data_IF_577506060626
#
_entry.id   IF_577506060626
#
_cell.length_a   1.000
_cell.length_b   1.000
_cell.length_c   1.000
_cell.angle_alpha   90.00
_cell.angle_beta   90.00
_cell.angle_gamma   90.00
#
_symmetry.space_group_name_H-M   'P 1'
#
loop_
_entity.id
_entity.type
_entity.pdbx_description
1 polymer ?
#
# COMPACT_ATOMS: atom_id res chain seq x y z
N UNK A 1 2.18 18.39 -3.65
CA UNK A 1 2.19 16.80 -3.89
C UNK A 1 3.10 15.58 -3.12
N UNK A 2 4.23 16.32 -2.24
CA UNK A 2 4.50 15.49 -1.32
C UNK A 2 4.24 15.22 -0.09
N UNK A 3 3.15 15.94 0.41
CA UNK A 3 2.18 16.06 1.84
C UNK A 3 1.58 14.82 1.84
N UNK A 4 0.94 14.42 0.49
CA UNK A 4 -0.03 13.46 0.87
C UNK A 4 0.08 11.98 0.91
N UNK A 5 1.53 11.70 0.72
CA UNK A 5 1.52 10.39 0.69
C UNK A 5 2.38 9.66 2.51
N UNK A 6 3.20 10.59 2.77
CA UNK A 6 3.71 10.76 4.25
C UNK A 6 2.04 10.56 5.06
N UNK A 7 1.44 11.40 4.92
CA UNK A 7 0.01 11.13 5.65
C UNK A 7 -0.46 9.98 5.63
N UNK A 8 -0.99 9.44 4.24
CA UNK A 8 -1.35 7.99 4.43
C UNK A 8 -0.27 6.68 4.90
N UNK A 9 0.83 7.07 4.70
CA UNK A 9 1.53 5.90 5.47
C UNK A 9 1.90 6.28 6.69
N UNK A 10 1.78 7.74 7.23
CA UNK A 10 2.41 7.61 8.68
C UNK A 10 1.99 7.22 9.52
N UNK A 11 0.43 6.32 9.38
CA UNK A 11 0.22 5.68 10.42
C UNK A 11 -1.30 5.11 10.66
N UNK A 12 -1.80 4.51 9.32
CA UNK A 12 -3.62 3.98 9.84
C UNK A 12 -3.58 3.02 11.14
N UNK A 13 -4.53 3.95 12.02
CA UNK A 13 -4.84 2.90 12.89
C UNK A 13 -6.16 1.96 12.97
N UNK A 14 -6.68 2.08 11.59
CA UNK A 14 -7.36 1.09 11.21
C UNK A 14 -7.62 0.67 10.04
N UNK A 15 -7.89 -0.60 9.43
CA UNK A 15 -7.69 -1.08 7.87
C UNK A 15 -8.88 -0.72 7.20
N UNK A 16 -8.89 -0.05 5.91
CA UNK A 16 -9.21 0.64 4.86
C UNK A 16 -10.71 -0.13 4.49
N UNK A 17 -10.52 -1.86 4.87
CA UNK A 17 -11.11 -2.49 4.22
C UNK A 17 -12.27 -3.04 5.02
N UNK A 18 -12.43 -3.72 5.89
CA UNK A 18 -12.73 -4.42 7.32
C UNK A 18 -12.78 -3.32 8.41
N UNK A 19 -12.43 -2.37 8.49
CA UNK A 19 -12.62 -2.01 9.53
C UNK A 19 -12.07 -1.54 10.61
N UNK A 20 -11.10 -2.88 10.99
CA UNK A 20 -10.55 -3.73 11.96
C UNK A 20 -9.17 -2.83 12.68
N UNK A 21 -9.00 -2.57 13.85
CA UNK A 21 -8.08 -1.79 14.73
C UNK A 21 -6.90 -2.45 14.40
N UNK A 22 -5.84 -1.49 13.83
CA UNK A 22 -4.46 -2.21 13.88
C UNK A 22 -3.69 -1.19 14.70
N UNK A 23 -2.78 -2.35 15.62
CA UNK A 23 -1.87 -1.47 16.66
C UNK A 23 -0.61 -1.32 16.06
N UNK A 24 0.24 -0.07 16.77
CA UNK A 24 1.40 0.21 16.23
C UNK A 24 2.56 -1.30 15.74
N UNK A 25 2.72 -2.17 16.00
CA UNK A 25 3.38 -3.61 15.67
C UNK A 25 2.55 -4.50 14.80
N UNK A 26 0.87 -3.77 14.63
CA UNK A 26 0.66 -4.76 13.35
C UNK A 26 1.08 -4.32 12.06
N UNK A 27 1.73 -5.02 11.48
CA UNK A 27 1.77 -5.00 10.26
C UNK A 27 0.79 -4.77 9.07
N UNK A 28 0.81 -3.31 8.44
CA UNK A 28 -0.30 -2.87 7.05
C UNK A 28 1.04 -3.01 6.33
N UNK A 29 -0.31 -2.95 4.69
CA UNK A 29 0.25 -2.68 3.43
C UNK A 29 -0.75 -1.70 2.60
N UNK A 30 -0.29 -1.26 2.01
CA UNK A 30 -0.81 -0.63 0.45
C UNK A 30 -1.68 -1.63 -0.43
N UNK A 31 -2.85 -1.07 -0.18
CA UNK A 31 -3.88 -1.75 -1.68
C UNK A 31 -2.94 -1.36 -2.91
N UNK A 32 -2.89 -2.43 -3.54
CA UNK A 32 -2.46 -1.93 -5.34
C UNK A 32 -4.09 -1.91 -5.95
N UNK A 33 -5.38 -1.58 -5.50
CA UNK A 33 -6.13 -1.54 -6.30
C UNK A 33 -6.86 0.28 -6.47
N UNK A 34 -6.50 0.42 -4.74
CA UNK A 34 -6.72 2.22 -3.88
C UNK A 34 -5.73 3.04 -3.34
N UNK A 35 -4.59 2.29 -3.06
CA UNK A 35 -3.21 2.84 -2.26
C UNK A 35 -3.22 3.04 -0.84
N UNK A 36 -4.57 2.31 -0.22
CA UNK A 36 -4.97 2.69 1.40
C UNK A 36 -4.60 1.33 1.77
N UNK A 37 -3.86 2.06 3.21
CA UNK A 37 -3.72 1.11 4.68
C UNK A 37 -4.60 -0.46 4.81
N UNK A 38 -4.13 -1.40 4.43
CA UNK A 38 -5.00 -2.81 4.78
C UNK A 38 -3.96 -3.20 5.86
N UNK A 39 -4.73 -3.87 6.57
CA UNK A 39 -4.39 -5.20 7.42
C UNK A 39 -3.99 -7.03 6.15
N UNK A 40 -3.38 -7.31 6.54
CA UNK A 40 -2.60 -8.65 5.79
C UNK A 40 -3.66 -9.36 5.46
N UNK A 41 -4.72 -9.37 6.81
CA UNK A 41 -6.02 -10.33 6.33
C UNK A 41 -6.76 -10.04 4.78
N UNK A 42 -7.33 -8.53 5.01
CA UNK A 42 -7.67 -8.16 3.55
C UNK A 42 -6.68 -8.16 2.61
N UNK A 43 -5.87 -8.34 2.92
CA UNK A 43 -4.31 -8.69 1.43
C UNK A 43 -4.51 -9.91 0.71
N UNK A 44 -4.49 -10.54 1.89
CA UNK A 44 -4.96 -11.77 1.41
C UNK A 44 -6.09 -12.41 0.58
N UNK A 45 -6.99 -11.58 1.12
CA UNK A 45 -8.00 -11.51 0.48
C UNK A 45 -8.02 -10.93 -1.77
N UNK A 46 -7.03 -10.06 -1.02
CA UNK A 46 -6.89 -9.25 -2.53
C UNK A 46 -6.67 -9.73 -3.88
N UNK A 47 -5.53 -10.63 -2.91
CA UNK A 47 -4.64 -11.42 -3.42
C UNK A 47 -5.35 -12.88 -4.38
N UNK A 48 -6.21 -13.19 -3.76
CA UNK A 48 -7.15 -14.12 -4.56
C UNK A 48 -8.62 -14.04 -5.45
N UNK A 49 -8.31 -12.44 -5.49
CA UNK A 49 -9.21 -11.63 -6.79
C UNK A 49 -8.82 -11.60 -8.41
N UNK A 50 -9.54 -12.48 -9.44
CA UNK A 50 -8.85 -13.12 -10.56
C UNK A 50 -8.48 -12.04 -11.41
N UNK A 51 -8.18 -10.91 -10.63
CA UNK A 51 -7.82 -9.90 -11.59
C UNK A 51 -6.76 -9.48 -10.62
N UNK A 52 -6.56 -9.88 -9.66
CA UNK A 52 -5.03 -9.20 -8.97
C UNK A 52 -3.83 -8.92 -9.34
N UNK A 53 -3.32 -10.42 -10.38
CA UNK A 53 -1.86 -10.32 -11.10
C UNK A 53 -2.08 -9.19 -12.07
N UNK A 54 -2.98 -8.62 -13.02
CA UNK A 54 -3.01 -7.84 -13.54
C UNK A 54 -2.95 -6.49 -13.19
N UNK A 55 -3.85 -6.18 -11.95
CA UNK A 55 -3.21 -4.83 -11.27
C UNK A 55 -1.81 -5.15 -10.46
N UNK A 56 -1.83 -5.63 -10.12
CA UNK A 56 -0.66 -5.61 -9.62
C UNK A 56 1.09 -5.60 -10.63
N UNK A 57 0.46 -6.15 -11.03
CA UNK A 57 1.60 -5.57 -12.62
C UNK A 57 1.61 -4.85 -13.07
N UNK A 58 0.03 -3.56 -13.21
CA UNK A 58 -0.37 -2.47 -13.22
C UNK A 58 0.59 -1.79 -12.77
N UNK A 59 0.15 -1.48 -10.79
CA UNK A 59 0.81 -0.96 -10.04
C UNK A 59 2.31 -1.01 -9.92
N UNK A 60 3.07 -2.11 -10.19
CA UNK A 60 4.56 -2.16 -10.46
C UNK A 60 5.01 -1.38 -11.83
N UNK A 61 4.31 -1.11 -12.60
CA UNK A 61 4.69 -0.20 -13.73
C UNK A 61 3.88 1.29 -13.48
N UNK A 62 3.51 1.76 -12.80
CA UNK A 62 3.18 2.61 -12.54
C UNK A 62 4.50 3.23 -11.64
N UNK A 63 4.50 2.46 -11.04
CA UNK A 63 5.79 2.98 -9.55
C UNK A 63 6.70 2.74 -10.05
N UNK A 64 7.42 1.65 -11.04
CA UNK A 64 8.48 2.12 -12.06
C UNK A 64 8.82 3.50 -12.43
N UNK A 65 7.65 3.83 -13.24
CA UNK A 65 7.43 5.07 -14.04
C UNK A 65 7.34 6.67 -12.78
N UNK A 66 7.01 6.25 -11.82
CA UNK A 66 6.86 7.70 -10.91
C UNK A 66 8.52 7.71 -10.21
N UNK A 67 9.03 6.36 -9.68
CA UNK A 67 9.88 6.71 -8.93
C UNK A 67 11.34 6.88 -9.93
N UNK A 68 11.12 7.18 -11.22
CA UNK A 68 11.85 7.24 -12.27
C UNK A 68 11.58 8.85 -12.53
N UNK A 69 10.73 9.19 -12.30
CA UNK A 69 10.53 10.75 -12.83
C UNK A 69 10.92 11.32 -11.37
N UNK A 70 10.41 11.02 -10.26
CA UNK A 70 10.90 11.74 -9.09
C UNK A 70 12.26 11.04 -8.84
N UNK A 71 13.15 10.29 -9.30
CA UNK A 71 14.29 9.95 -9.03
C UNK A 71 14.60 9.82 -7.29
N UNK A 72 13.23 9.02 -6.70
CA UNK A 72 13.03 8.61 -4.99
C UNK A 72 11.26 7.87 -4.97
N UNK A 73 11.46 7.30 -4.04
CA UNK A 73 10.02 6.86 -3.49
C UNK A 73 10.25 7.55 -2.69
N UNK A 74 9.23 8.43 -2.52
CA UNK A 74 8.75 9.51 -1.13
C UNK A 74 8.19 8.07 -0.46
N UNK A 75 8.86 8.14 1.08
CA UNK A 75 8.42 7.34 1.99
C UNK A 75 8.17 6.19 1.93
N UNK A 76 8.47 5.52 0.91
CA UNK A 76 8.52 4.07 0.81
C UNK A 76 6.96 3.44 -0.50
N UNK A 77 6.14 4.43 -1.01
CA UNK A 77 4.73 4.62 -1.40
C UNK A 77 4.90 3.06 -1.99
N UNK A 78 5.97 3.49 -3.16
CA UNK A 78 5.58 2.50 -3.86
C UNK A 78 6.26 0.88 -3.82
N UNK A 79 7.07 0.79 -2.08
CA UNK A 79 7.54 -0.26 -1.65
C UNK A 79 6.43 -0.67 -1.02
N UNK A 80 5.74 0.02 -0.32
CA UNK A 80 4.92 -0.75 0.66
C UNK A 80 4.02 -1.10 -0.08
N UNK A 81 3.51 -1.23 -1.32
CA UNK A 81 2.41 -1.64 -1.80
C UNK A 81 2.69 -3.43 -2.02
N UNK A 82 4.18 -4.00 -1.82
CA UNK A 82 4.49 -4.96 -1.71
C UNK A 82 4.96 -5.84 -0.35
N UNK A 83 6.04 -4.84 0.31
CA UNK A 83 6.08 -4.99 1.69
C UNK A 83 5.67 -4.21 2.60
N UNK A 84 5.09 -5.33 3.73
CA UNK A 84 4.76 -4.72 4.19
C UNK A 84 4.76 -3.82 5.47
N UNK A 85 4.57 -2.71 6.11
CA UNK A 85 5.21 -1.56 7.27
C UNK A 85 4.77 -1.89 8.68
N UNK A 86 5.13 -1.49 9.79
CA UNK A 86 4.55 -0.66 10.98
C UNK A 86 4.98 0.70 10.81
N UNK A 87 3.70 0.83 11.99
CA UNK A 87 3.70 2.58 12.48
C UNK A 87 5.05 1.99 13.52
#
# INVERSE_FOLDING_TARGET
>A
MQDDWTEKLSCAIQCHRCDEKMDQKDPRILSVYDHQAICMTCKKEEEQRPDYEKISKNTIGQCMIDTELQYSDPAGFCYHHFYPYTC
#
